data_IF_281196579093
#
_entry.id   IF_281196579093
#
_cell.length_a   1.000
_cell.length_b   1.000
_cell.length_c   1.000
_cell.angle_alpha   90.00
_cell.angle_beta   90.00
_cell.angle_gamma   90.00
#
_symmetry.space_group_name_H-M   'P 1'
#
loop_
_entity.id
_entity.type
_entity.pdbx_description
1 polymer ?
#
# COMPACT_ATOMS: atom_id res chain seq x y z
N UNK A 1 -16.32 24.05 -39.74
CA UNK A 1 -16.31 24.32 -38.47
C UNK A 1 -16.00 23.42 -37.19
N UNK A 2 -17.83 22.13 -37.27
CA UNK A 2 -17.53 21.38 -35.86
C UNK A 2 -16.39 20.42 -35.78
N UNK A 3 -16.29 20.11 -37.12
CA UNK A 3 -14.42 19.04 -37.10
C UNK A 3 -13.74 19.29 -36.50
N UNK A 4 -12.97 20.67 -36.97
CA UNK A 4 -12.01 21.39 -36.53
C UNK A 4 -11.96 21.96 -34.98
N UNK A 5 -13.49 22.33 -34.59
CA UNK A 5 -13.67 22.87 -33.01
C UNK A 5 -13.61 20.99 -32.23
N UNK A 6 -14.44 20.11 -32.92
CA UNK A 6 -13.70 18.72 -32.01
C UNK A 6 -12.99 18.54 -31.76
N UNK A 7 -11.79 18.33 -32.83
CA UNK A 7 -10.21 18.59 -33.12
C UNK A 7 -9.57 19.12 -31.86
N UNK A 8 -9.52 20.33 -31.86
CA UNK A 8 -9.28 21.12 -30.86
C UNK A 8 -9.12 20.70 -29.63
N UNK A 9 -10.95 20.66 -29.52
CA UNK A 9 -11.53 20.42 -27.91
C UNK A 9 -10.61 18.47 -27.63
N UNK A 10 -10.28 17.53 -28.84
CA UNK A 10 -10.25 16.65 -28.13
C UNK A 10 -8.17 16.38 -27.87
N UNK A 11 -7.34 17.67 -28.27
CA UNK A 11 -5.98 17.52 -28.33
C UNK A 11 -6.08 18.59 -26.52
N UNK A 12 -6.80 19.07 -26.58
CA UNK A 12 -7.13 20.05 -25.09
C UNK A 12 -7.35 19.25 -23.73
N UNK A 13 -8.78 18.50 -24.09
CA UNK A 13 -8.93 17.52 -23.27
C UNK A 13 -8.22 16.25 -23.28
N UNK A 14 -7.66 16.21 -23.87
CA UNK A 14 -6.32 14.71 -23.85
C UNK A 14 -5.23 15.46 -22.99
N UNK A 15 -4.60 16.38 -23.29
CA UNK A 15 -3.43 16.95 -22.13
C UNK A 15 -3.84 16.99 -20.92
N UNK A 16 -5.33 17.78 -20.72
CA UNK A 16 -5.59 17.52 -19.36
C UNK A 16 -5.73 16.32 -18.89
N UNK A 17 -6.06 14.98 -19.51
CA UNK A 17 -6.12 13.67 -18.84
C UNK A 17 -4.97 13.63 -18.77
N UNK A 18 -4.01 13.71 -19.48
CA UNK A 18 -2.70 13.21 -19.27
C UNK A 18 -2.12 13.63 -17.93
N UNK A 19 -2.21 15.26 -17.57
CA UNK A 19 -1.61 15.71 -16.74
C UNK A 19 -2.32 15.11 -15.72
N UNK A 20 -3.49 14.82 -15.25
CA UNK A 20 -4.55 14.79 -14.32
C UNK A 20 -4.07 13.37 -13.80
N UNK A 21 -3.64 12.43 -14.60
CA UNK A 21 -3.60 10.83 -15.21
C UNK A 21 -5.17 10.49 -15.03
N UNK A 22 -6.05 10.55 -15.29
CA UNK A 22 -7.56 10.42 -15.11
C UNK A 22 -7.91 9.89 -16.74
N UNK A 23 -8.15 8.70 -16.29
CA UNK A 23 -8.36 7.46 -17.80
C UNK A 23 -10.20 8.01 -18.26
N UNK A 24 -11.08 8.76 -17.31
CA UNK A 24 -12.12 8.97 -17.49
C UNK A 24 -11.62 10.26 -18.52
N UNK A 25 -11.34 11.07 -18.06
CA UNK A 25 -10.77 12.26 -19.51
C UNK A 25 -10.61 11.94 -20.57
N UNK A 26 -9.17 11.13 -20.65
CA UNK A 26 -8.87 10.74 -21.39
C UNK A 26 -10.09 9.75 -22.50
N UNK A 27 -10.81 9.27 -21.91
CA UNK A 27 -12.16 8.32 -22.70
C UNK A 27 -12.78 9.61 -23.11
N UNK A 28 -13.06 10.07 -22.77
CA UNK A 28 -13.81 11.49 -23.10
C UNK A 28 -13.43 12.09 -24.17
N UNK A 29 -11.36 12.63 -24.09
CA UNK A 29 -11.24 13.12 -25.59
C UNK A 29 -11.46 12.24 -26.66
N UNK A 30 -11.23 10.77 -26.15
CA UNK A 30 -11.38 10.04 -27.85
C UNK A 30 -12.41 9.84 -28.35
N UNK A 31 -13.64 10.19 -27.19
CA UNK A 31 -15.16 9.96 -27.63
C UNK A 31 -15.45 11.39 -29.05
N UNK A 32 -15.04 12.87 -28.09
CA UNK A 32 -14.95 13.89 -29.34
C UNK A 32 -14.28 13.31 -30.31
N UNK A 33 -13.37 12.76 -30.37
CA UNK A 33 -12.47 12.31 -31.80
C UNK A 33 -13.28 11.35 -32.48
N UNK A 34 -13.66 10.65 -31.93
CA UNK A 34 -14.77 9.17 -32.89
C UNK A 34 -15.94 10.04 -33.52
N UNK A 35 -16.45 11.23 -32.70
CA UNK A 35 -17.51 12.62 -33.00
C UNK A 35 -17.66 13.09 -34.53
N UNK A 36 -16.13 13.94 -34.51
CA UNK A 36 -15.41 14.53 -35.12
C UNK A 36 -14.70 13.84 -36.66
N UNK A 37 -14.70 12.13 -36.51
CA UNK A 37 -14.32 11.81 -38.10
C UNK A 37 -15.78 10.95 -38.29
N UNK A 38 -16.49 10.47 -37.36
CA UNK A 38 -17.76 10.48 -37.93
C UNK A 38 -19.00 10.99 -38.77
N UNK A 39 -18.75 12.68 -38.02
CA UNK A 39 -19.00 13.30 -38.72
C UNK A 39 -18.51 13.88 -39.95
N UNK A 40 -17.20 13.96 -39.93
CA UNK A 40 -16.61 13.73 -41.49
C UNK A 40 -16.75 12.59 -42.77
N UNK A 41 -17.04 11.56 -41.80
CA UNK A 41 -17.20 10.26 -42.62
C UNK A 41 -18.84 10.79 -43.42
N UNK A 42 -19.57 10.85 -42.92
CA UNK A 42 -21.02 10.88 -42.79
C UNK A 42 -21.09 12.30 -44.06
N UNK A 43 -20.57 13.49 -43.87
CA UNK A 43 -20.11 14.52 -44.69
C UNK A 43 -20.22 13.93 -45.87
N UNK A 44 -18.72 13.40 -45.96
CA UNK A 44 -18.22 12.73 -47.25
C UNK A 44 -19.03 11.77 -47.80
N UNK A 45 -19.58 10.72 -47.32
CA UNK A 45 -20.55 9.80 -48.13
C UNK A 45 -21.63 10.82 -48.52
N UNK A 46 -22.69 11.48 -47.81
CA UNK A 46 -23.41 12.13 -48.31
C UNK A 46 -23.19 13.35 -49.68
N UNK A 47 -22.15 13.57 -49.15
CA UNK A 47 -21.42 14.84 -50.54
C UNK A 47 -21.38 13.52 -52.39
N UNK A 48 -20.56 12.31 -51.72
CA UNK A 48 -20.29 11.42 -52.80
C UNK A 48 -21.70 10.74 -53.51
N UNK A 49 -22.78 10.84 -52.65
CA UNK A 49 -24.44 10.65 -53.29
C UNK A 49 -25.03 11.91 -53.49
N UNK A 50 -24.71 12.73 -53.68
CA UNK A 50 -24.96 13.71 -54.44
C UNK A 50 -24.34 14.29 -55.65
N UNK A 51 -23.35 13.84 -56.12
CA UNK A 51 -22.56 13.41 -57.06
C UNK A 51 -22.52 12.20 -58.02
N UNK A 52 -23.63 11.32 -57.53
CA UNK A 52 -24.17 10.44 -58.32
C UNK A 52 -23.77 8.49 -57.89
N UNK A 53 -23.20 8.86 -56.69
CA UNK A 53 -22.80 7.17 -56.11
C UNK A 53 -23.54 7.41 -54.81
N UNK A 54 -25.20 6.86 -54.61
CA UNK A 54 -25.82 6.82 -53.84
C UNK A 54 -25.47 5.92 -52.35
N UNK A 55 -24.42 4.26 -52.88
CA UNK A 55 -24.16 3.33 -52.41
C UNK A 55 -23.36 4.12 -51.67
N UNK A 56 -22.48 5.33 -51.59
CA UNK A 56 -21.50 5.82 -50.56
C UNK A 56 -22.16 6.17 -48.95
N UNK A 57 -23.31 7.05 -49.65
CA UNK A 57 -23.97 7.35 -47.68
C UNK A 57 -24.28 5.92 -47.02
N UNK A 58 -24.57 4.84 -47.40
CA UNK A 58 -24.61 3.38 -46.50
C UNK A 58 -23.77 2.71 -46.58
N UNK A 59 -22.66 3.18 -47.18
CA UNK A 59 -20.96 2.37 -47.01
C UNK A 59 -20.58 3.31 -45.87
N UNK A 60 -20.62 4.85 -45.98
CA UNK A 60 -20.48 5.47 -44.93
C UNK A 60 -20.67 5.80 -43.13
N UNK A 61 -22.18 5.31 -43.57
CA UNK A 61 -23.18 4.51 -42.05
C UNK A 61 -22.42 3.56 -41.74
N UNK A 62 -22.09 2.84 -42.67
CA UNK A 62 -21.83 1.32 -42.05
C UNK A 62 -19.98 1.41 -41.07
N UNK A 63 -19.33 1.99 -41.81
CA UNK A 63 -17.79 2.36 -40.76
C UNK A 63 -18.02 3.46 -39.81
N UNK A 64 -18.94 4.30 -39.88
CA UNK A 64 -19.25 4.98 -38.72
C UNK A 64 -20.26 4.39 -37.76
N UNK A 65 -20.63 2.95 -37.95
CA UNK A 65 -21.20 1.93 -37.32
C UNK A 65 -20.26 1.24 -36.28
N UNK A 66 -19.31 0.53 -37.63
CA UNK A 66 -17.87 -0.30 -36.89
C UNK A 66 -17.23 0.83 -35.91
N UNK A 67 -16.84 2.07 -36.29
CA UNK A 67 -16.16 2.64 -35.13
C UNK A 67 -17.00 2.97 -34.32
N UNK A 68 -18.03 3.09 -33.78
CA UNK A 68 -18.97 3.02 -32.03
C UNK A 68 -18.61 2.00 -31.63
N UNK A 69 -18.45 1.14 -32.69
CA UNK A 69 -18.80 -0.78 -31.64
C UNK A 69 -17.49 -0.84 -31.19
N UNK A 70 -16.41 -0.59 -32.03
CA UNK A 70 -14.41 -0.51 -31.56
C UNK A 70 -14.75 0.11 -30.30
N UNK A 71 -14.94 1.19 -30.58
CA UNK A 71 -14.53 2.82 -29.60
C UNK A 71 -15.48 2.26 -27.99
N UNK A 72 -16.93 1.62 -28.43
CA UNK A 72 -17.69 1.46 -27.13
C UNK A 72 -17.00 -0.02 -26.56
N UNK A 73 -16.54 -0.68 -27.52
CA UNK A 73 -16.10 -1.72 -26.84
C UNK A 73 -15.14 -1.98 -25.67
N UNK A 74 -13.51 -0.88 -26.59
CA UNK A 74 -12.72 -0.46 -25.97
C UNK A 74 -13.40 0.21 -24.75
N UNK A 75 -14.09 0.79 -24.40
CA UNK A 75 -14.67 1.79 -23.15
C UNK A 75 -14.63 0.42 -21.94
N UNK A 76 -16.01 -0.21 -22.71
CA UNK A 76 -16.36 -1.38 -21.96
C UNK A 76 -14.79 -2.41 -21.45
N UNK A 77 -14.10 -2.81 -22.03
CA UNK A 77 -13.15 -3.46 -21.18
C UNK A 77 -12.19 -3.06 -20.59
N UNK A 78 -11.89 -1.20 -20.57
CA UNK A 78 -11.34 -0.82 -19.89
C UNK A 78 -11.95 -0.46 -18.83
N UNK A 79 -13.49 -0.36 -18.35
CA UNK A 79 -14.02 -0.27 -17.33
C UNK A 79 -14.15 -1.18 -16.75
N UNK A 80 -14.43 -2.45 -17.19
CA UNK A 80 -14.19 -3.74 -16.23
C UNK A 80 -12.56 -4.24 -16.08
N UNK A 81 -11.63 -3.39 -16.78
CA UNK A 81 -10.68 -3.38 -15.83
C UNK A 81 -10.24 -2.81 -14.77
N UNK A 82 -10.71 -2.09 -14.87
CA UNK A 82 -10.89 -0.68 -13.86
C UNK A 82 -11.38 -1.37 -12.55
N UNK A 83 -12.20 -1.50 -12.76
CA UNK A 83 -13.18 -2.27 -11.77
C UNK A 83 -12.93 -3.65 -11.72
N UNK A 84 -11.75 -4.19 -11.97
CA UNK A 84 -11.15 -5.84 -11.23
C UNK A 84 -10.02 -5.49 -10.28
N UNK A 85 -9.78 -4.66 -10.12
CA UNK A 85 -8.88 -4.54 -8.86
C UNK A 85 -7.42 -4.89 -9.65
N UNK A 86 -7.45 -3.90 -10.73
CA UNK A 86 -5.72 -4.19 -11.63
C UNK A 86 -4.32 -4.00 -10.83
N UNK A 87 -3.60 -4.90 -10.43
CA UNK A 87 -2.41 -4.68 -9.74
C UNK A 87 -1.75 -3.43 -10.66
N UNK A 88 -0.84 -2.66 -10.46
CA UNK A 88 0.08 -2.10 -10.98
C UNK A 88 1.32 -3.00 -12.11
N UNK A 89 1.60 -2.48 -13.11
CA UNK A 89 2.20 -3.33 -13.56
C UNK A 89 3.94 -3.50 -12.83
N UNK A 90 5.01 -4.46 -13.57
CA UNK A 90 6.16 -4.78 -12.80
C UNK A 90 6.95 -3.93 -12.45
N UNK A 91 7.32 -2.83 -13.69
CA UNK A 91 7.88 -1.76 -13.44
C UNK A 91 7.90 -0.47 -12.86
N UNK A 92 6.57 -0.54 -11.81
CA UNK A 92 5.99 0.26 -11.05
C UNK A 92 6.29 -0.47 -9.70
N UNK A 93 5.75 -1.93 -9.35
CA UNK A 93 6.23 -2.39 -8.40
C UNK A 93 7.37 -3.11 -8.02
N UNK A 94 8.28 -3.02 -9.17
CA UNK A 94 9.66 -2.66 -8.54
C UNK A 94 10.29 -1.15 -8.01
N UNK A 95 9.94 -0.73 -8.77
CA UNK A 95 9.95 1.08 -8.14
C UNK A 95 9.96 1.28 -6.76
N UNK A 96 8.61 0.79 -6.54
CA UNK A 96 8.17 0.83 -5.37
C UNK A 96 9.01 0.24 -4.08
N UNK A 97 9.26 -1.40 -4.78
CA UNK A 97 10.26 -2.03 -3.42
C UNK A 97 11.46 -1.12 -3.31
N UNK A 98 12.16 -1.46 -4.36
CA UNK A 98 13.17 -0.16 -4.56
C UNK A 98 13.49 0.96 -3.77
N UNK A 99 12.82 2.00 -3.57
CA UNK A 99 12.03 3.23 -2.73
C UNK A 99 11.87 2.91 -1.62
N UNK A 100 11.18 1.78 -0.64
CA UNK A 100 11.47 0.87 0.43
C UNK A 100 12.61 0.93 1.28
N UNK A 101 13.24 -0.13 0.18
CA UNK A 101 14.81 -0.56 0.86
C UNK A 101 15.48 0.35 0.73
N UNK A 102 15.24 1.37 0.45
CA UNK A 102 16.35 2.50 0.94
C UNK A 102 16.29 3.39 1.74
N UNK A 103 15.21 3.08 2.63
CA UNK A 103 14.50 4.01 3.56
C UNK A 103 15.26 3.79 4.97
N UNK A 104 15.85 4.48 5.50
CA UNK A 104 16.72 3.79 7.04
C UNK A 104 15.59 3.35 8.37
N UNK A 105 16.16 2.12 8.31
CA UNK A 105 15.70 1.83 9.04
C UNK A 105 14.26 0.47 9.01
N UNK A 106 14.51 0.26 7.75
CA UNK A 106 13.86 -0.61 6.98
C UNK A 106 14.67 -1.79 6.78
N UNK A 107 14.31 -2.98 7.29
CA UNK A 107 15.16 -4.07 7.13
C UNK A 107 15.10 -4.91 5.84
N UNK A 108 13.59 -5.54 5.77
CA UNK A 108 13.30 -6.27 4.22
C UNK A 108 11.89 -5.87 4.23
N UNK A 109 10.73 -6.02 2.79
CA UNK A 109 9.34 -5.96 3.10
C UNK A 109 8.85 -7.40 2.58
N UNK A 110 7.76 -7.63 3.43
CA UNK A 110 6.88 -8.70 3.08
C UNK A 110 5.78 -8.13 2.16
N UNK A 111 4.58 -9.18 1.75
CA UNK A 111 3.64 -8.48 1.04
C UNK A 111 2.28 -6.94 0.93
N UNK A 112 3.84 -7.06 -0.06
CA UNK A 112 3.34 -5.50 -0.94
C UNK A 112 2.14 -6.40 -2.08
N UNK A 113 1.20 -5.30 -1.80
CA UNK A 113 -0.20 -5.46 -2.56
C UNK A 113 0.08 -4.14 -2.97
N UNK A 114 -1.02 -4.16 -4.09
CA UNK A 114 -0.98 -2.22 -5.11
C UNK A 114 -2.18 -2.91 -5.72
N UNK A 115 -2.95 -1.67 -5.64
CA UNK A 115 -4.34 -1.04 -6.46
C UNK A 115 -4.43 -0.04 -7.31
N UNK A 116 -5.18 -0.55 -8.05
CA UNK A 116 -5.26 0.91 -9.21
C UNK A 116 -6.72 1.18 -9.02
N UNK A 117 -7.12 2.30 -8.36
CA UNK A 117 -8.42 2.80 -8.93
C UNK A 117 -8.40 3.79 -9.30
N UNK A 118 -9.15 4.55 -10.77
CA UNK A 118 -9.38 5.43 -11.35
C UNK A 118 -8.45 5.83 -11.83
N UNK A 119 -6.91 4.72 -12.24
CA UNK A 119 -5.59 6.28 -12.32
C UNK A 119 -4.74 5.98 -11.40
N UNK A 120 -5.22 6.30 -10.05
CA UNK A 120 -4.64 6.44 -8.66
C UNK A 120 -4.00 4.68 -8.08
N UNK A 121 -3.02 4.99 -7.77
CA UNK A 121 -2.65 3.80 -7.00
C UNK A 121 -2.46 3.79 -5.70
N UNK A 122 -3.21 2.98 -5.21
CA UNK A 122 -2.87 2.49 -3.47
C UNK A 122 -2.45 1.19 -3.19
N UNK A 123 -1.37 1.50 -1.94
CA UNK A 123 0.04 0.50 -1.88
C UNK A 123 -0.12 -0.04 -0.52
N UNK A 124 -0.64 -1.04 0.04
CA UNK A 124 -0.14 -1.52 1.39
C UNK A 124 0.92 -2.51 1.09
N UNK A 125 1.69 -2.33 2.13
CA UNK A 125 2.98 -2.95 2.70
C UNK A 125 3.46 -3.45 4.02
N UNK A 126 3.85 -4.45 3.91
CA UNK A 126 4.05 -4.65 5.63
C UNK A 126 5.65 -4.75 5.41
N UNK A 127 6.49 -3.88 6.46
CA UNK A 127 7.85 -3.39 6.55
C UNK A 127 8.30 -3.63 8.03
N UNK A 128 9.49 -4.92 7.69
CA UNK A 128 10.14 -5.14 8.63
C UNK A 128 11.29 -3.94 9.47
N UNK A 129 10.85 -3.85 10.89
CA UNK A 129 11.94 -3.36 11.03
C UNK A 129 12.94 -3.76 12.86
N UNK A 130 13.65 -3.24 13.13
CA UNK A 130 14.55 -4.04 14.11
C UNK A 130 13.68 -4.16 15.26
N UNK A 131 13.17 -5.01 16.09
CA UNK A 131 12.41 -5.38 17.08
C UNK A 131 12.43 -4.96 18.33
N UNK A 132 13.81 -3.91 18.88
CA UNK A 132 14.12 -3.11 19.83
C UNK A 132 13.92 -1.68 19.69
N UNK A 133 13.27 -1.17 18.45
CA UNK A 133 13.10 0.19 18.00
C UNK A 133 11.93 0.10 19.31
N UNK A 134 11.55 1.72 19.26
CA UNK A 134 10.32 2.09 19.71
C UNK A 134 8.65 2.10 18.86
N UNK A 135 7.83 2.19 19.70
CA UNK A 135 6.52 2.18 18.50
C UNK A 135 6.60 3.92 17.51
N UNK A 136 6.84 4.52 18.21
CA UNK A 136 6.92 5.95 17.75
C UNK A 136 8.18 6.03 16.58
N UNK A 137 9.38 5.26 16.87
CA UNK A 137 10.17 5.28 16.00
C UNK A 137 9.59 4.32 14.30
N UNK A 138 9.28 3.04 14.82
CA UNK A 138 8.65 2.77 13.45
C UNK A 138 7.36 3.41 13.05
N UNK A 139 6.64 3.73 13.88
CA UNK A 139 5.49 5.04 13.40
C UNK A 139 6.44 5.71 12.33
N UNK A 140 7.25 6.56 12.56
CA UNK A 140 7.95 7.22 11.98
C UNK A 140 8.95 7.05 10.76
N UNK A 141 9.28 5.57 11.08
CA UNK A 141 9.62 4.79 9.69
C UNK A 141 8.38 4.89 8.79
N UNK A 142 7.76 4.69 8.98
CA UNK A 142 6.42 4.11 8.06
C UNK A 142 5.55 5.55 7.15
N UNK A 143 5.40 6.28 8.17
CA UNK A 143 5.39 7.60 7.75
C UNK A 143 6.21 8.21 7.05
N UNK A 144 7.61 7.82 6.93
CA UNK A 144 8.81 8.23 5.84
C UNK A 144 8.50 7.58 4.79
N UNK A 145 8.15 6.18 4.75
CA UNK A 145 7.67 5.05 3.36
C UNK A 145 6.84 5.70 2.73
N UNK A 146 5.72 6.22 3.41
CA UNK A 146 4.21 7.05 2.83
C UNK A 146 4.59 8.33 2.18
N UNK A 147 5.42 8.77 3.06
CA UNK A 147 5.79 10.60 2.26
C UNK A 147 6.67 10.50 1.11
N UNK A 148 7.67 9.17 0.96
CA UNK A 148 8.82 9.03 -0.55
C UNK A 148 8.13 8.51 -0.96
N UNK A 149 7.14 7.73 -0.92
CA UNK A 149 6.45 7.03 -1.98
C UNK A 149 5.71 8.08 -2.91
N UNK A 150 4.84 8.74 -1.87
CA UNK A 150 3.32 9.81 -3.07
C UNK A 150 4.48 10.89 -3.34
N UNK A 151 5.64 11.30 -2.84
CA UNK A 151 6.47 11.57 -3.43
C UNK A 151 7.20 11.74 -4.74
N UNK A 152 7.65 10.46 -4.88
CA UNK A 152 9.02 9.34 -5.69
C UNK A 152 7.27 8.82 -7.01
N UNK A 153 6.66 8.55 -6.88
CA UNK A 153 5.36 8.07 -7.73
C UNK A 153 4.39 9.03 -8.00
N UNK A 154 3.86 9.92 -8.98
CA UNK A 154 3.29 11.26 -9.12
C UNK A 154 1.91 10.73 -9.00
N UNK A 155 1.14 9.38 -9.24
CA UNK A 155 0.34 8.72 -8.82
C UNK A 155 -0.44 8.18 -8.24
N UNK A 156 0.86 7.64 -7.02
CA UNK A 156 0.42 7.18 -5.85
C UNK A 156 -0.79 7.90 -5.07
N UNK A 157 -1.85 7.53 -4.29
CA UNK A 157 -2.60 8.81 -3.84
C UNK A 157 -2.18 7.74 -2.27
N UNK A 158 -2.39 6.82 -1.23
CA UNK A 158 -2.13 6.13 -0.73
C UNK A 158 -1.33 5.26 -0.34
N UNK A 159 -0.19 5.37 0.75
CA UNK A 159 -0.14 3.98 1.35
C UNK A 159 -0.36 3.78 2.68
N UNK A 160 -0.59 2.60 3.05
CA UNK A 160 -0.71 2.31 4.31
C UNK A 160 0.35 0.81 4.33
N UNK A 161 1.29 1.69 5.56
CA UNK A 161 2.21 0.49 5.95
C UNK A 161 2.45 0.21 7.28
N UNK A 162 2.54 -1.49 7.35
CA UNK A 162 2.19 -2.09 8.55
C UNK A 162 3.77 -2.64 9.06
N UNK A 163 4.10 -1.91 10.02
CA UNK A 163 5.39 -2.56 10.97
C UNK A 163 5.34 -3.57 11.36
N UNK A 164 6.52 -4.40 10.98
CA UNK A 164 6.66 -5.99 11.76
C UNK A 164 8.00 -6.03 12.60
N UNK A 165 7.78 -6.44 13.65
CA UNK A 165 9.07 -6.56 13.93
C UNK A 165 9.92 -7.91 14.06
N UNK A 166 9.05 -8.72 13.28
CA UNK A 166 9.62 -10.03 12.58
C UNK A 166 8.72 -10.58 10.99
N UNK A 167 9.39 -11.25 10.10
CA UNK A 167 8.67 -12.18 9.44
C UNK A 167 7.78 -12.70 9.62
N UNK A 168 6.75 -12.67 9.68
CA UNK A 168 5.67 -13.01 10.14
C UNK A 168 4.18 -14.12 8.90
N UNK A 169 4.88 -13.77 7.50
CA UNK A 169 4.17 -14.37 6.29
C UNK A 169 4.28 -15.74 6.47
N UNK A 170 3.59 -16.56 6.63
CA UNK A 170 2.88 -17.98 6.75
C UNK A 170 3.25 -18.51 8.40
N UNK A 171 3.06 -17.58 9.09
CA UNK A 171 2.66 -18.38 10.69
C UNK A 171 1.89 -17.50 11.29
N UNK A 172 0.33 -18.53 11.52
CA UNK A 172 -0.40 -17.44 12.64
C UNK A 172 0.26 -18.34 14.19
N UNK A 173 1.03 -17.03 13.95
CA UNK A 173 1.98 -16.81 15.92
C UNK A 173 0.68 -16.49 17.14
N UNK A 174 0.03 -17.50 17.62
CA UNK A 174 -0.95 -16.97 18.39
C UNK A 174 0.06 -16.61 19.77
N UNK A 175 0.14 -15.68 20.21
CA UNK A 175 0.68 -15.68 21.73
C UNK A 175 -0.56 -15.40 23.09
N UNK A 176 -0.51 -16.47 23.83
CA UNK A 176 -1.72 -16.76 24.11
C UNK A 176 -1.88 -16.16 25.52
N UNK A 177 -0.62 -15.49 25.93
CA UNK A 177 -0.28 -14.85 26.95
C UNK A 177 -0.27 -13.09 26.90
N UNK A 178 -1.20 -12.89 27.87
CA UNK A 178 -1.28 -11.21 27.78
C UNK A 178 -0.60 -10.54 28.39
N UNK A 179 0.12 -8.87 28.19
CA UNK A 179 1.10 -8.33 29.01
C UNK A 179 0.39 -8.27 30.03
N UNK A 180 -0.41 -8.08 30.49
CA UNK A 180 -1.38 -7.81 31.59
C UNK A 180 -1.49 -9.27 32.67
N UNK A 181 -1.32 -10.13 32.31
CA UNK A 181 -1.12 -11.56 33.03
C UNK A 181 0.33 -11.50 33.41
N UNK A 182 0.93 -11.83 32.35
CA UNK A 182 2.74 -12.25 31.90
C UNK A 182 2.78 -10.37 33.43
N UNK A 183 2.72 -9.78 33.66
CA UNK A 183 2.98 -8.75 34.63
C UNK A 183 2.17 -8.81 35.95
N UNK A 184 1.63 -9.47 36.22
CA UNK A 184 0.77 -10.04 36.98
C UNK A 184 1.68 -10.96 37.74
N UNK A 185 2.07 -12.12 36.65
CA UNK A 185 2.97 -12.94 37.22
C UNK A 185 3.84 -12.77 37.50
N UNK A 186 4.99 -11.74 36.35
CA UNK A 186 6.38 -11.40 37.17
C UNK A 186 6.33 -10.89 38.62
N UNK A 187 5.07 -9.65 38.85
CA UNK A 187 5.48 -8.70 40.05
C UNK A 187 5.20 -9.92 40.80
N UNK A 188 4.15 -10.67 40.80
CA UNK A 188 3.97 -12.16 42.38
C UNK A 188 5.51 -12.09 42.24
N UNK A 189 6.41 -12.75 41.36
CA UNK A 189 7.42 -13.82 41.34
C UNK A 189 8.21 -12.65 42.08
N UNK A 190 8.18 -11.36 41.65
CA UNK A 190 9.44 -10.64 42.48
C UNK A 190 9.07 -9.93 43.66
N UNK A 191 7.63 -9.99 44.51
CA UNK A 191 7.03 -9.84 45.43
C UNK A 191 7.82 -10.89 46.51
N UNK A 192 7.47 -12.14 45.89
CA UNK A 192 7.81 -13.33 46.38
C UNK A 192 9.29 -13.62 47.28
N UNK A 193 10.32 -12.64 46.14
CA UNK A 193 11.74 -12.79 46.14
C UNK A 193 12.42 -11.72 47.38
N UNK A 194 12.89 -11.69 48.58
CA UNK A 194 13.45 -11.30 49.48
C UNK A 194 14.33 -10.26 49.13
N UNK A 195 14.63 -9.28 49.29
CA UNK A 195 15.24 -8.16 49.03
C UNK A 195 15.68 -7.49 47.55
N UNK A 196 14.24 -7.79 46.86
CA UNK A 196 14.04 -6.70 45.70
C UNK A 196 13.23 -5.64 45.83
N UNK A 197 13.58 -4.58 44.98
CA UNK A 197 12.50 -3.88 44.99
C UNK A 197 12.21 -3.38 43.39
N UNK A 198 10.79 -3.57 43.18
CA UNK A 198 10.04 -3.99 41.59
C UNK A 198 10.35 -2.66 41.18
N UNK A 199 10.79 -2.39 40.13
CA UNK A 199 10.59 -0.52 39.41
C UNK A 199 9.46 -0.31 38.83
N UNK A 200 8.46 -1.33 38.55
CA UNK A 200 7.50 -1.15 38.18
C UNK A 200 7.53 -1.00 36.50
N UNK A 201 8.84 -0.81 35.87
CA UNK A 201 9.20 -1.05 34.81
C UNK A 201 8.95 -2.56 33.67
N UNK A 202 8.26 -2.41 32.86
CA UNK A 202 8.38 -4.18 32.35
C UNK A 202 8.20 -3.42 31.05
N UNK A 203 9.22 -4.17 30.02
CA UNK A 203 8.90 -4.58 28.85
C UNK A 203 8.74 -5.95 28.21
N UNK A 204 7.72 -6.14 27.20
CA UNK A 204 7.37 -7.26 26.17
C UNK A 204 7.49 -7.37 24.77
N UNK A 205 8.27 -8.33 24.68
CA UNK A 205 8.79 -8.85 23.18
C UNK A 205 7.98 -10.24 22.68
N UNK A 206 6.99 -10.04 22.25
CA UNK A 206 6.56 -10.68 21.28
C UNK A 206 6.88 -11.57 19.98
N UNK A 207 8.09 -12.59 20.14
CA UNK A 207 8.71 -12.88 18.86
C UNK A 207 9.22 -14.11 18.67
N UNK A 208 8.80 -14.69 17.56
CA UNK A 208 9.66 -15.92 17.41
C UNK A 208 8.36 -17.04 18.07
N UNK A 209 6.63 -16.69 18.05
CA UNK A 209 6.33 -17.57 19.12
C UNK A 209 6.49 -17.55 20.59
N UNK A 210 7.26 -16.82 21.10
CA UNK A 210 7.86 -16.74 22.85
C UNK A 210 7.43 -15.36 23.53
N UNK A 211 7.35 -15.27 24.35
CA UNK A 211 6.97 -13.72 25.29
C UNK A 211 8.38 -13.58 25.99
N UNK A 212 9.34 -12.46 25.35
CA UNK A 212 10.12 -12.28 25.75
C UNK A 212 9.90 -10.95 26.71
N UNK A 213 10.37 -11.06 28.21
CA UNK A 213 9.98 -10.22 29.48
C UNK A 213 11.37 -9.66 29.97
N UNK A 214 11.09 -8.50 30.04
CA UNK A 214 12.56 -7.56 30.51
C UNK A 214 11.86 -7.03 31.70
N UNK A 215 12.64 -7.07 33.02
CA UNK A 215 12.11 -6.38 34.29
C UNK A 215 13.19 -5.45 34.52
N UNK A 216 12.92 -4.65 35.65
CA UNK A 216 13.74 -3.71 36.04
C UNK A 216 13.70 -3.98 37.31
N UNK A 217 14.58 -4.31 38.06
CA UNK A 217 14.50 -4.08 39.57
C UNK A 217 15.81 -3.94 39.88
N UNK A 218 15.33 -3.42 41.60
CA UNK A 218 17.00 -3.30 42.44
C UNK A 218 16.96 -4.41 43.58
N UNK A 219 18.72 -4.65 44.06
CA UNK A 219 18.71 -4.79 45.10
C UNK A 219 18.75 -4.17 46.37
N UNK A 220 18.54 -4.38 47.55
CA UNK A 220 18.63 -3.73 48.47
C UNK A 220 19.94 -3.09 49.07
N UNK A 221 20.39 -2.21 48.54
CA UNK A 221 21.84 -1.43 48.43
C UNK A 221 22.95 -2.13 49.72
N UNK A 222 22.46 -2.85 50.79
CA UNK A 222 23.05 -3.18 51.91
C UNK A 222 23.54 -4.70 51.79
N UNK A 223 23.29 -5.43 50.93
CA UNK A 223 23.86 -6.37 50.64
C UNK A 223 24.84 -6.58 49.96
N UNK A 224 25.94 -7.81 49.96
CA UNK A 224 26.70 -8.07 49.49
C UNK A 224 26.69 -8.57 47.79
N UNK A 225 28.11 -8.07 47.12
CA UNK A 225 27.49 -8.42 45.33
C UNK A 225 27.42 -10.00 45.33
N UNK A 226 27.71 -10.61 45.92
CA UNK A 226 27.94 -12.37 46.07
C UNK A 226 26.21 -12.55 46.33
N UNK A 227 25.62 -11.86 47.46
CA UNK A 227 24.14 -12.70 47.91
C UNK A 227 23.12 -11.31 46.47
N UNK A 228 23.92 -10.47 46.11
CA UNK A 228 23.22 -10.01 44.76
C UNK A 228 22.54 -10.56 43.75
N UNK A 229 24.10 -11.07 43.62
CA UNK A 229 23.89 -12.33 42.06
C UNK A 229 23.33 -13.63 42.07
N UNK A 230 23.56 -14.00 43.51
CA UNK A 230 22.59 -15.07 44.21
C UNK A 230 21.26 -14.62 44.00
N UNK A 231 20.42 -13.87 44.22
CA UNK A 231 19.59 -13.28 44.10
C UNK A 231 18.83 -13.14 42.75
N UNK A 232 19.71 -12.51 41.80
CA UNK A 232 18.88 -11.98 40.60
C UNK A 232 19.45 -13.58 39.56
N UNK A 233 20.00 -14.18 40.00
CA UNK A 233 20.17 -16.14 39.48
C UNK A 233 18.80 -16.77 39.66
N UNK A 234 18.73 -16.97 41.12
CA UNK A 234 17.18 -17.27 41.85
C UNK A 234 15.82 -16.79 40.96
N UNK A 235 15.82 -15.32 40.81
CA UNK A 235 14.48 -14.78 40.14
C UNK A 235 14.30 -15.29 38.78
N UNK A 236 15.89 -15.27 38.57
CA UNK A 236 15.75 -15.80 36.71
C UNK A 236 15.74 -16.69 36.12
N UNK A 237 15.67 -17.54 37.39
CA UNK A 237 15.28 -19.33 36.93
C UNK A 237 13.69 -18.94 37.59
N UNK A 238 13.46 -18.92 38.00
CA UNK A 238 12.06 -18.46 38.48
C UNK A 238 11.26 -18.01 38.08
N UNK A 239 11.51 -17.13 36.96
CA UNK A 239 10.71 -15.49 36.12
C UNK A 239 10.81 -16.70 34.73
N UNK A 240 11.45 -17.92 34.56
CA UNK A 240 11.55 -18.93 33.00
C UNK A 240 10.27 -20.06 33.32
N UNK A 241 10.04 -20.23 34.21
CA UNK A 241 8.91 -20.68 34.58
C UNK A 241 7.33 -20.43 34.25
N UNK A 242 7.33 -18.97 34.32
CA UNK A 242 6.28 -18.48 33.69
C UNK A 242 5.85 -19.15 32.59
N UNK A 243 4.99 -19.36 31.83
CA UNK A 243 3.88 -19.90 30.60
C UNK A 243 3.73 -18.93 30.07
#
# INVERSE_FOLDING_TARGET
VSILTKETLYHYTKSIGEKLHSPIIIANAWDQRSDALSSGAAFFGILLAMNGYPIMDTLAAGVVGLMIIKVGGSVLISSVHDLMDSSVNEEQTHMIKHIIKTIPGVIALHDLRTRKIGGKILVDVHVMVDSEITVTEGHNIAETVRRELIKSIGNVEDVLVHIDPEDDSGMDKIYKTTRQELKRQTDAVIAATDGLVNSGKMRVHYLNGKNMVEVYVSADKRRSEEETRKIFKDLKSRLREID
#
